data_IF_911004257120
#
_entry.id   IF_911004257120
#
_cell.length_a   1.000
_cell.length_b   1.000
_cell.length_c   1.000
_cell.angle_alpha   90.00
_cell.angle_beta   90.00
_cell.angle_gamma   90.00
#
_symmetry.space_group_name_H-M   'P 1'
#
loop_
_entity.id
_entity.type
_entity.pdbx_description
1 polymer ?
#
# COMPACT_ATOMS: atom_id res chain seq x y z
N UNK A 1 25.09 29.77 93.48
CA UNK A 1 24.60 29.21 92.45
C UNK A 1 24.02 29.93 91.56
N UNK A 2 24.88 30.29 91.02
CA UNK A 2 24.88 30.92 89.65
C UNK A 2 25.15 30.37 88.45
N UNK A 3 26.57 29.64 88.61
CA UNK A 3 26.58 29.03 87.27
C UNK A 3 26.08 27.79 86.84
N UNK A 4 25.51 27.21 87.64
CA UNK A 4 24.45 26.07 86.74
C UNK A 4 23.42 26.33 86.10
N UNK A 5 22.58 27.89 87.20
CA UNK A 5 21.98 28.27 85.71
C UNK A 5 22.28 29.58 83.80
N UNK A 6 23.11 29.34 84.65
CA UNK A 6 24.25 29.70 83.16
C UNK A 6 24.32 28.88 82.14
N UNK A 7 25.05 27.74 82.69
CA UNK A 7 24.81 26.06 81.45
C UNK A 7 23.50 25.78 80.95
N UNK A 8 22.42 25.64 82.17
CA UNK A 8 20.97 25.45 81.75
C UNK A 8 20.49 26.01 80.74
N UNK A 9 20.66 27.79 80.64
CA UNK A 9 20.58 28.62 79.42
C UNK A 9 21.21 28.68 78.51
N UNK A 10 22.26 28.16 78.32
CA UNK A 10 23.30 27.99 77.38
C UNK A 10 22.81 26.34 76.62
N UNK A 11 22.20 25.74 77.20
CA UNK A 11 21.61 24.15 76.62
C UNK A 11 20.92 24.00 75.76
N UNK A 12 19.14 25.07 77.06
CA UNK A 12 18.24 25.61 76.45
C UNK A 12 17.82 26.46 75.20
N UNK A 13 19.34 27.35 75.22
CA UNK A 13 19.39 28.25 74.13
C UNK A 13 19.59 27.18 72.86
N UNK A 14 21.11 26.15 73.26
CA UNK A 14 21.23 25.39 72.05
C UNK A 14 20.13 24.70 71.52
N UNK A 15 19.15 24.09 72.26
CA UNK A 15 18.36 23.34 72.06
C UNK A 15 17.34 23.93 70.66
N UNK A 16 16.88 24.83 71.51
CA UNK A 16 16.15 25.94 70.93
C UNK A 16 16.63 26.33 69.25
N UNK A 17 17.80 26.31 69.02
CA UNK A 17 18.67 26.99 67.57
C UNK A 17 18.63 26.06 66.65
N UNK A 18 18.61 24.74 67.12
CA UNK A 18 18.35 23.16 66.70
C UNK A 18 16.99 23.14 66.19
N UNK A 19 16.34 23.36 67.59
CA UNK A 19 14.74 23.25 66.99
C UNK A 19 13.92 24.35 65.41
N UNK A 20 14.57 24.94 65.90
CA UNK A 20 14.56 26.38 64.85
C UNK A 20 15.27 25.71 63.48
N UNK A 21 16.56 25.51 63.17
CA UNK A 21 17.21 24.71 62.54
C UNK A 21 16.15 23.65 61.52
N UNK A 22 16.25 22.94 62.35
CA UNK A 22 15.18 21.46 61.98
C UNK A 22 14.33 22.06 61.15
N UNK A 23 13.34 22.85 61.96
CA UNK A 23 12.34 23.77 61.50
C UNK A 23 11.92 24.01 59.93
N UNK A 24 13.10 25.09 59.96
CA UNK A 24 12.80 25.57 58.66
C UNK A 24 13.70 24.63 57.62
N UNK A 25 14.48 23.58 58.03
CA UNK A 25 15.23 22.74 56.95
C UNK A 25 13.55 22.05 56.84
N UNK A 26 13.10 21.39 57.18
CA UNK A 26 11.58 20.74 57.17
C UNK A 26 10.77 21.66 56.24
N UNK A 27 10.52 22.99 56.22
CA UNK A 27 9.49 23.57 55.57
C UNK A 27 10.15 24.11 54.23
N UNK A 28 11.68 24.13 54.55
CA UNK A 28 12.24 24.25 53.00
C UNK A 28 12.20 22.90 51.81
N UNK A 29 12.20 21.64 52.84
CA UNK A 29 11.69 20.76 52.51
C UNK A 29 10.93 20.44 51.50
N UNK A 30 9.59 20.87 52.28
CA UNK A 30 7.88 20.89 52.14
C UNK A 30 8.15 21.60 50.71
N UNK A 31 8.50 22.60 50.81
CA UNK A 31 8.70 23.87 49.48
C UNK A 31 8.89 23.20 48.44
N UNK A 32 9.86 22.88 48.56
CA UNK A 32 10.77 21.82 47.34
C UNK A 32 10.15 20.83 46.71
N UNK A 33 9.36 20.21 47.84
CA UNK A 33 9.01 18.80 47.73
C UNK A 33 7.64 19.12 46.51
N UNK A 34 6.70 20.27 47.11
CA UNK A 34 5.69 20.67 46.68
C UNK A 34 5.63 21.20 45.32
N UNK A 35 7.08 21.80 45.15
CA UNK A 35 7.50 22.91 43.67
C UNK A 35 7.92 21.28 42.99
N UNK A 36 8.29 20.40 43.07
CA UNK A 36 8.75 19.04 42.45
C UNK A 36 7.34 18.15 41.78
N UNK A 37 6.69 17.98 43.00
CA UNK A 37 5.54 17.15 42.65
C UNK A 37 4.02 18.09 42.19
N UNK A 38 4.36 19.54 42.14
CA UNK A 38 3.53 20.02 41.67
C UNK A 38 3.64 20.64 40.11
N UNK A 39 4.65 19.91 39.17
CA UNK A 39 4.74 19.66 38.07
C UNK A 39 4.52 18.64 37.74
N UNK A 40 2.83 18.49 37.52
CA UNK A 40 2.76 17.34 36.54
C UNK A 40 3.58 17.33 35.28
N UNK A 41 4.89 17.20 34.95
CA UNK A 41 5.38 16.19 33.96
C UNK A 41 4.13 14.84 33.52
N UNK A 42 2.86 15.08 33.35
CA UNK A 42 1.92 14.44 32.57
C UNK A 42 3.09 14.39 31.43
N UNK A 43 3.59 13.43 31.01
CA UNK A 43 3.51 12.55 29.74
C UNK A 43 2.19 12.38 29.33
N UNK A 44 1.26 13.77 28.77
CA UNK A 44 0.54 13.14 28.35
C UNK A 44 1.03 12.52 27.07
N UNK A 45 1.03 11.17 26.84
CA UNK A 45 0.95 9.95 25.67
C UNK A 45 -0.38 10.82 25.38
N UNK A 46 -0.66 11.72 24.20
CA UNK A 46 -1.69 11.96 23.72
C UNK A 46 -1.19 10.74 22.78
N UNK A 47 -2.74 9.74 23.13
CA UNK A 47 -2.53 8.64 22.62
C UNK A 47 -3.50 9.10 21.16
N UNK A 48 -2.26 9.25 20.18
CA UNK A 48 -2.94 9.83 18.93
C UNK A 48 -3.29 8.48 17.87
N UNK A 49 -4.62 8.10 18.30
CA UNK A 49 -5.35 7.17 17.81
C UNK A 49 -5.90 7.45 16.48
N UNK A 50 -5.33 8.49 16.02
CA UNK A 50 -5.08 8.39 14.15
C UNK A 50 -3.73 7.85 13.85
N UNK A 51 -3.22 6.33 13.15
CA UNK A 51 -2.18 6.13 12.46
C UNK A 51 -2.23 6.64 11.37
N UNK A 52 -1.45 7.58 11.13
CA UNK A 52 -1.63 8.80 9.67
C UNK A 52 -0.32 7.54 8.93
N UNK A 53 -1.22 7.26 7.63
CA UNK A 53 -0.27 6.39 6.57
C UNK A 53 1.16 7.49 6.87
N UNK A 54 2.15 6.79 7.02
CA UNK A 54 3.49 7.42 6.54
C UNK A 54 3.68 7.34 5.64
N UNK A 55 4.75 8.70 4.93
CA UNK A 55 5.18 8.67 3.92
C UNK A 55 6.01 7.26 3.05
N UNK A 56 6.46 6.53 4.22
CA UNK A 56 7.55 5.28 3.67
C UNK A 56 6.72 4.18 3.61
N UNK A 57 5.06 3.56 4.12
CA UNK A 57 4.21 2.97 3.79
C UNK A 57 3.54 3.77 2.50
N UNK A 58 4.07 4.62 1.86
CA UNK A 58 3.26 5.47 0.48
C UNK A 58 4.30 4.83 -0.35
N UNK A 59 5.51 5.19 -0.10
CA UNK A 59 6.55 4.89 -1.06
C UNK A 59 7.06 3.33 -1.13
N UNK A 60 6.65 2.75 -0.11
CA UNK A 60 6.49 1.10 -0.32
C UNK A 60 5.54 0.48 -1.17
N UNK A 61 4.36 0.92 -1.26
CA UNK A 61 3.56 0.70 -1.81
C UNK A 61 3.28 1.23 -3.78
N UNK A 62 3.81 2.14 -3.58
CA UNK A 62 4.52 2.77 -4.60
C UNK A 62 5.90 1.87 -5.25
N UNK A 63 6.73 1.69 -4.68
CA UNK A 63 8.08 0.86 -5.10
C UNK A 63 7.54 -0.23 -5.51
N UNK A 64 6.36 -1.39 -5.56
CA UNK A 64 6.02 -2.33 -5.79
C UNK A 64 5.68 -2.37 -7.14
N UNK A 65 5.05 -1.12 -7.67
CA UNK A 65 5.20 -1.16 -9.36
C UNK A 65 3.78 -1.53 -9.58
N UNK A 66 3.51 -2.16 -10.41
CA UNK A 66 2.43 -3.12 -11.33
C UNK A 66 1.69 -3.95 -9.96
N UNK A 67 0.32 -4.26 -9.58
CA UNK A 67 -0.05 -4.77 -9.36
C UNK A 67 -1.36 -5.75 -10.20
N UNK A 68 -1.06 -6.92 -10.31
CA UNK A 68 -2.13 -7.55 -10.64
C UNK A 68 -3.49 -8.04 -9.94
N UNK A 69 -4.81 -8.01 -10.76
CA UNK A 69 -6.04 -8.33 -9.85
C UNK A 69 -6.75 -9.13 -11.01
N UNK A 70 -6.42 -9.44 -12.07
CA UNK A 70 -7.31 -10.52 -12.44
C UNK A 70 -6.25 -10.98 -13.56
N UNK A 71 -6.31 -11.92 -14.02
CA UNK A 71 -5.55 -13.07 -15.15
C UNK A 71 -6.46 -13.54 -16.13
N UNK A 72 -6.29 -13.44 -17.19
CA UNK A 72 -7.08 -13.91 -18.21
C UNK A 72 -5.89 -15.03 -19.07
N UNK A 73 -6.40 -16.53 -19.39
CA UNK A 73 -5.79 -17.05 -20.54
C UNK A 73 -6.74 -17.60 -21.43
N UNK A 74 -6.07 -17.43 -22.69
CA UNK A 74 -6.66 -17.35 -23.72
C UNK A 74 -6.41 -18.03 -24.73
N UNK A 75 -6.66 -19.14 -25.81
CA UNK A 75 -6.52 -19.71 -26.92
C UNK A 75 -7.09 -18.95 -28.03
N UNK A 76 -6.53 -18.60 -29.22
CA UNK A 76 -7.20 -18.33 -30.50
C UNK A 76 -6.90 -19.52 -31.41
N UNK A 77 -7.38 -19.65 -32.23
CA UNK A 77 -7.09 -20.55 -33.32
C UNK A 77 -7.55 -19.60 -34.60
N UNK A 78 -6.51 -18.90 -35.51
CA UNK A 78 -6.27 -18.17 -37.06
C UNK A 78 -6.51 -19.20 -37.85
N UNK A 79 -7.03 -19.13 -38.96
CA UNK A 79 -6.96 -19.40 -39.91
C UNK A 79 -6.27 -18.79 -41.64
N UNK A 80 -5.72 -18.77 -42.60
CA UNK A 80 -5.41 -18.44 -43.46
C UNK A 80 -5.43 -19.05 -44.84
N UNK A 81 -5.97 -18.89 -45.89
CA UNK A 81 -6.05 -19.70 -46.95
C UNK A 81 -5.73 -19.26 -48.17
N UNK A 82 -4.69 -19.18 -49.05
CA UNK A 82 -3.96 -18.69 -50.28
C UNK A 82 -4.82 -19.87 -51.69
N UNK A 83 -5.43 -19.25 -52.65
CA UNK A 83 -6.09 -20.00 -53.22
C UNK A 83 -5.23 -19.70 -54.43
N UNK A 84 -5.11 -21.11 -54.95
CA UNK A 84 -3.60 -21.74 -55.81
C UNK A 84 -4.77 -22.55 -56.95
N UNK A 85 -3.92 -22.68 -58.29
CA UNK A 85 -4.55 -23.41 -59.27
C UNK A 85 -4.72 -24.43 -59.32
N UNK A 86 -3.38 -25.26 -58.73
CA UNK A 86 -3.39 -26.67 -58.56
C UNK A 86 -4.11 -27.21 -56.98
N UNK A 87 -4.71 -26.38 -56.37
CA UNK A 87 -5.12 -26.01 -54.95
C UNK A 87 -5.07 -25.26 -54.15
N UNK A 88 -4.92 -25.04 -52.76
CA UNK A 88 -5.35 -24.36 -51.90
C UNK A 88 -3.93 -24.40 -50.99
N UNK A 89 -3.54 -23.54 -50.43
CA UNK A 89 -2.60 -23.89 -49.31
C UNK A 89 -3.52 -23.34 -48.34
N UNK A 90 -3.06 -23.80 -47.09
CA UNK A 90 -3.41 -23.57 -45.32
C UNK A 90 -2.95 -23.45 -44.56
N UNK A 91 -2.64 -22.12 -43.68
CA UNK A 91 -2.65 -22.23 -42.97
C UNK A 91 -3.05 -21.53 -41.76
N UNK A 92 -3.17 -22.73 -39.94
CA UNK A 92 -4.05 -22.61 -39.20
C UNK A 92 -2.97 -22.90 -38.17
N UNK A 93 -2.74 -21.78 -37.50
CA UNK A 93 -2.33 -21.50 -35.77
C UNK A 93 -2.77 -21.37 -34.73
N UNK A 94 -2.40 -22.28 -33.55
CA UNK A 94 -2.86 -21.79 -32.33
C UNK A 94 -1.63 -20.78 -31.34
N UNK A 95 -2.54 -19.80 -31.36
CA UNK A 95 -2.05 -18.65 -30.65
C UNK A 95 -2.33 -18.96 -28.88
N UNK A 96 -1.46 -18.59 -27.70
CA UNK A 96 -1.74 -18.79 -26.45
C UNK A 96 -1.63 -17.55 -25.76
N UNK A 97 -2.77 -16.85 -25.05
CA UNK A 97 -2.10 -15.71 -24.42
C UNK A 97 -2.62 -15.43 -23.34
N UNK A 98 -1.53 -14.64 -22.06
CA UNK A 98 -2.02 -14.32 -21.09
C UNK A 98 -2.38 -13.22 -20.53
N UNK A 99 -3.56 -12.30 -20.51
CA UNK A 99 -3.70 -11.59 -20.45
C UNK A 99 -3.86 -11.03 -18.62
N UNK A 100 -3.07 -10.07 -18.38
CA UNK A 100 -3.09 -9.48 -16.88
C UNK A 100 -3.56 -8.23 -17.10
N UNK A 101 -4.92 -7.92 -16.29
CA UNK A 101 -5.65 -6.69 -15.80
C UNK A 101 -5.02 -6.10 -14.21
N UNK A 102 -4.73 -4.95 -14.35
CA UNK A 102 -4.13 -4.45 -13.07
C UNK A 102 -4.01 -2.91 -13.14
N UNK A 103 -3.24 -2.49 -12.20
CA UNK A 103 -2.70 -0.83 -12.47
C UNK A 103 -1.33 -0.71 -12.21
N UNK A 104 -0.80 0.35 -12.24
CA UNK A 104 0.62 0.32 -12.15
C UNK A 104 0.74 1.41 -11.32
N UNK A 105 1.07 1.68 -10.05
CA UNK A 105 1.47 2.85 -9.19
C UNK A 105 2.50 3.82 -9.32
N UNK A 106 3.15 3.40 -10.08
CA UNK A 106 4.41 4.58 -10.60
C UNK A 106 3.11 5.58 -11.48
N UNK A 107 2.14 5.32 -11.78
CA UNK A 107 0.92 6.35 -12.60
C UNK A 107 -0.11 7.13 -11.50
N UNK A 108 -0.04 6.77 -10.22
CA UNK A 108 -0.36 6.90 -9.22
C UNK A 108 -0.36 9.05 -8.91
N UNK A 109 -1.47 9.43 -8.96
CA UNK A 109 -0.92 10.68 -9.01
C UNK A 109 -0.54 11.06 -7.59
N UNK A 110 -0.03 12.68 -6.88
CA UNK A 110 0.50 12.83 -5.85
C UNK A 110 -0.73 13.22 -4.97
N UNK A 111 -0.68 12.35 -3.62
CA UNK A 111 -1.90 12.17 -2.50
C UNK A 111 -3.07 11.47 -2.64
N UNK A 112 -2.60 10.48 -4.06
CA UNK A 112 -3.67 9.41 -3.89
C UNK A 112 -4.10 8.58 -3.09
N UNK A 113 -3.13 8.50 -1.97
CA UNK A 113 -4.17 8.11 -0.41
C UNK A 113 -3.88 9.06 0.28
N UNK A 114 -5.02 9.33 1.57
CA UNK A 114 -5.04 10.84 2.28
C UNK A 114 -5.89 10.26 3.16
N UNK A 115 -5.78 10.96 4.55
CA UNK A 115 -6.87 10.79 5.47
C UNK A 115 -7.50 12.00 5.51
N UNK A 116 -8.77 11.27 5.83
CA UNK A 116 -9.94 12.39 5.83
C UNK A 116 -10.50 12.26 7.01
N UNK A 117 -10.23 12.83 8.09
CA UNK A 117 -10.86 12.26 9.53
C UNK A 117 -10.22 11.14 10.02
N UNK A 118 -11.42 10.33 10.15
CA UNK A 118 -10.96 8.62 10.44
C UNK A 118 -10.82 7.81 9.58
N UNK A 119 -11.73 8.24 8.49
CA UNK A 119 -11.26 7.40 7.21
C UNK A 119 -10.10 7.81 6.09
N UNK A 120 -9.32 6.33 5.95
CA UNK A 120 -8.13 6.56 4.56
C UNK A 120 -9.30 6.53 3.67
N UNK A 121 -8.89 7.49 2.21
CA UNK A 121 -8.90 7.29 1.28
C UNK A 121 -7.75 7.40 0.06
N UNK A 122 -8.01 6.29 -0.40
CA UNK A 122 -7.33 6.06 -1.55
C UNK A 122 -7.71 5.77 -3.09
N UNK A 123 -6.91 6.37 -3.64
CA UNK A 123 -7.73 6.78 -5.03
C UNK A 123 -6.54 5.90 -6.26
N UNK A 124 -6.71 4.73 -6.85
CA UNK A 124 -6.34 4.00 -7.89
C UNK A 124 -5.90 4.35 -8.99
N UNK A 125 -4.79 4.38 -9.65
CA UNK A 125 -4.57 4.40 -10.89
C UNK A 125 -6.00 3.69 -11.69
N UNK A 126 -6.00 4.00 -12.74
CA UNK A 126 -7.59 3.00 -13.60
C UNK A 126 -6.46 1.88 -14.05
N UNK A 127 -7.06 0.62 -14.03
CA UNK A 127 -7.07 -0.42 -14.58
C UNK A 127 -6.76 -1.06 -15.80
N UNK A 128 -5.89 -1.65 -16.12
CA UNK A 128 -5.54 -1.65 -17.64
C UNK A 128 -4.95 -3.00 -18.12
N UNK A 129 -4.78 -3.23 -19.21
CA UNK A 129 -3.60 -4.52 -19.82
C UNK A 129 -2.41 -3.58 -19.57
N UNK A 130 -1.47 -4.83 -18.39
CA UNK A 130 -0.37 -4.68 -18.10
C UNK A 130 0.90 -4.68 -18.86
N UNK A 131 0.27 -5.73 -19.95
CA UNK A 131 1.34 -6.30 -21.11
C UNK A 131 1.06 -5.88 -22.44
N UNK A 132 1.54 -5.55 -22.87
CA UNK A 132 0.84 -5.26 -24.08
C UNK A 132 1.48 -6.70 -25.19
N UNK A 133 2.58 -7.25 -25.08
CA UNK A 133 3.01 -8.78 -25.77
C UNK A 133 2.35 -9.97 -24.58
N UNK A 134 1.46 -10.10 -24.51
CA UNK A 134 0.70 -11.34 -23.57
C UNK A 134 0.58 -12.42 -24.51
N UNK A 135 0.75 -12.46 -25.93
CA UNK A 135 0.98 -13.79 -26.70
C UNK A 135 2.38 -14.73 -26.39
N UNK A 136 1.96 -15.70 -26.18
CA UNK A 136 3.54 -16.69 -25.53
C UNK A 136 3.44 -17.19 -27.66
N UNK A 137 4.87 -16.73 -27.88
CA UNK A 137 5.13 -16.93 -29.28
C UNK A 137 6.02 -18.86 -29.39
N UNK A 138 6.45 -18.79 -27.81
CA UNK A 138 7.50 -19.92 -28.00
C UNK A 138 6.03 -21.07 -27.51
N UNK A 139 5.00 -20.87 -27.28
CA UNK A 139 4.17 -21.99 -27.35
C UNK A 139 2.85 -22.10 -28.57
N UNK A 140 2.93 -20.70 -29.19
CA UNK A 140 2.58 -20.87 -30.82
C UNK A 140 3.34 -22.02 -31.31
N UNK A 141 2.01 -22.59 -32.24
CA UNK A 141 2.26 -23.77 -32.87
C UNK A 141 1.50 -23.47 -34.37
N UNK A 142 2.13 -24.42 -35.95
CA UNK A 142 0.97 -24.66 -36.55
C UNK A 142 0.64 -25.61 -36.15
N UNK A 143 -1.44 -25.52 -36.44
CA UNK A 143 -1.90 -27.06 -36.69
C UNK A 143 -2.29 -27.75 -37.88
N UNK A 144 -2.13 -26.50 -38.91
CA UNK A 144 -2.12 -27.59 -40.29
C UNK A 144 -1.04 -26.34 -40.90
N UNK A 145 -1.01 -26.56 -41.98
CA UNK A 145 0.47 -26.08 -42.52
C UNK A 145 0.36 -26.48 -44.00
N UNK A 146 0.37 -25.95 -45.25
CA UNK A 146 0.81 -26.76 -46.65
C UNK A 146 1.08 -25.17 -47.22
N UNK A 147 1.80 -25.45 -48.24
CA UNK A 147 2.31 -24.41 -49.06
C UNK A 147 3.32 -23.50 -48.13
N UNK A 148 3.75 -22.34 -48.72
CA UNK A 148 4.65 -21.46 -47.93
C UNK A 148 4.03 -20.46 -47.54
N UNK A 149 4.90 -19.96 -46.51
CA UNK A 149 4.18 -18.64 -46.03
C UNK A 149 5.09 -18.15 -45.34
N UNK A 150 4.88 -16.63 -45.52
CA UNK A 150 5.97 -15.44 -45.18
C UNK A 150 6.22 -15.48 -43.82
N UNK A 151 7.47 -14.61 -43.47
CA UNK A 151 6.93 -13.36 -41.95
C UNK A 151 5.92 -13.37 -42.06
N UNK A 152 5.76 -12.20 -43.42
CA UNK A 152 4.42 -11.29 -43.15
C UNK A 152 2.79 -12.05 -43.21
N UNK A 153 2.81 -13.01 -43.62
CA UNK A 153 1.26 -13.98 -43.61
C UNK A 153 1.39 -14.10 -42.26
N UNK A 154 2.50 -15.38 -41.49
CA UNK A 154 2.69 -15.37 -40.11
C UNK A 154 2.50 -13.51 -39.02
N UNK A 155 3.02 -12.77 -39.57
CA UNK A 155 2.78 -11.36 -38.50
C UNK A 155 1.25 -11.39 -38.49
N UNK A 156 0.58 -11.35 -39.95
CA UNK A 156 -0.93 -10.74 -39.84
C UNK A 156 -1.61 -11.82 -39.33
N UNK A 157 -1.11 -12.94 -39.04
CA UNK A 157 -2.19 -13.81 -38.15
C UNK A 157 -1.81 -13.68 -36.56
N UNK A 158 -0.68 -13.43 -36.41
CA UNK A 158 -0.03 -13.17 -35.11
C UNK A 158 -1.37 -11.76 -34.37
N UNK A 159 -1.12 -10.60 -35.65
CA UNK A 159 -2.17 -9.42 -34.89
C UNK A 159 -3.77 -9.55 -35.30
N UNK A 160 -4.10 -10.66 -35.89
CA UNK A 160 -5.31 -10.99 -35.65
C UNK A 160 -5.70 -11.86 -34.54
N UNK A 161 -4.70 -12.57 -34.22
CA UNK A 161 -5.35 -13.11 -32.36
C UNK A 161 -4.81 -11.93 -31.49
N UNK A 162 -4.21 -10.92 -31.52
CA UNK A 162 -4.23 -10.04 -30.75
C UNK A 162 -5.35 -9.55 -30.51
N UNK A 163 -5.54 -9.33 -31.69
CA UNK A 163 -7.02 -8.39 -32.04
C UNK A 163 -7.94 -8.97 -31.05
N UNK A 164 -8.41 -10.32 -31.53
CA UNK A 164 -9.56 -11.35 -31.34
C UNK A 164 -9.63 -11.65 -30.18
N UNK A 165 -8.32 -11.92 -29.64
CA UNK A 165 -8.17 -12.04 -27.77
C UNK A 165 -8.52 -10.57 -26.76
N UNK A 166 -7.54 -9.50 -27.26
CA UNK A 166 -8.21 -8.49 -26.78
C UNK A 166 -9.62 -8.03 -26.89
N UNK A 167 -10.06 -8.26 -27.91
CA UNK A 167 -11.80 -7.76 -27.67
C UNK A 167 -12.65 -9.04 -26.84
N UNK A 168 -12.27 -10.02 -27.14
CA UNK A 168 -12.57 -11.56 -25.76
C UNK A 168 -12.79 -11.18 -24.50
N UNK A 169 -11.50 -10.83 -24.19
CA UNK A 169 -10.78 -10.62 -22.99
C UNK A 169 -11.11 -9.42 -22.28
N UNK A 170 -10.83 -7.97 -22.82
CA UNK A 170 -10.50 -6.92 -22.48
C UNK A 170 -12.39 -6.06 -22.29
N UNK A 171 -13.16 -7.19 -22.04
CA UNK A 171 -14.22 -6.30 -21.87
C UNK A 171 -14.89 -5.90 -20.82
N UNK A 172 -15.68 -5.10 -20.89
CA UNK A 172 -16.79 -4.08 -19.30
C UNK A 172 -16.79 -5.20 -18.13
N UNK A 173 -17.09 -6.42 -18.67
CA UNK A 173 -16.95 -7.10 -16.99
C UNK A 173 -16.05 -7.60 -16.81
N UNK A 174 -14.94 -7.83 -17.25
CA UNK A 174 -13.50 -8.15 -17.04
C UNK A 174 -12.72 -7.37 -16.19
N UNK A 175 -13.22 -6.24 -16.89
CA UNK A 175 -12.79 -4.72 -16.29
C UNK A 175 -13.12 -4.33 -14.97
N UNK A 176 -14.09 -4.47 -14.93
CA UNK A 176 -15.13 -4.05 -13.49
C UNK A 176 -14.41 -5.40 -12.35
N UNK A 177 -14.57 -6.49 -12.85
CA UNK A 177 -14.03 -7.45 -11.65
C UNK A 177 -12.63 -7.06 -11.25
N UNK A 178 -11.53 -6.59 -12.38
CA UNK A 178 -10.50 -6.30 -12.21
C UNK A 178 -10.57 -5.38 -10.83
N UNK A 179 -11.31 -4.06 -11.08
CA UNK A 179 -11.63 -2.97 -10.36
C UNK A 179 -11.73 -3.40 -8.97
N UNK A 180 -13.03 -4.42 -8.89
CA UNK A 180 -13.28 -4.86 -7.88
C UNK A 180 -12.88 -5.73 -6.88
N UNK A 181 -11.81 -6.43 -7.26
CA UNK A 181 -10.47 -7.06 -6.90
C UNK A 181 -9.66 -5.96 -6.21
N UNK A 182 -8.99 -4.88 -7.21
CA UNK A 182 -8.86 -4.22 -6.75
C UNK A 182 -8.94 -3.36 -5.48
N UNK A 183 -10.08 -2.51 -5.28
CA UNK A 183 -10.54 -2.42 -4.49
C UNK A 183 -10.39 -3.07 -2.96
N UNK A 184 -11.13 -4.45 -3.04
CA UNK A 184 -10.77 -5.30 -1.91
C UNK A 184 -9.69 -5.43 -1.39
N UNK A 185 -8.84 -6.11 -2.82
CA UNK A 185 -7.73 -6.25 -1.99
C UNK A 185 -6.80 -5.05 -1.28
N UNK A 186 -6.75 -3.37 -2.20
CA UNK A 186 -6.12 -2.33 -1.14
C UNK A 186 -7.00 -2.13 0.03
N UNK A 187 -7.94 -2.36 0.63
CA UNK A 187 -9.01 -2.21 1.23
C UNK A 187 -8.87 -3.42 2.49
N UNK A 188 -7.99 -4.41 2.23
CA UNK A 188 -8.06 -5.89 3.33
C UNK A 188 -6.30 -5.00 3.71
N UNK A 189 -5.45 -4.84 2.64
CA UNK A 189 -4.32 -4.47 2.52
C UNK A 189 -4.39 -3.24 3.82
N UNK A 190 -5.08 -1.92 3.81
CA UNK A 190 -4.93 -0.68 4.62
C UNK A 190 -5.43 -1.00 5.87
N UNK A 191 -6.48 -2.33 6.22
CA UNK A 191 -7.30 -2.80 7.16
C UNK A 191 -5.97 -3.52 8.01
N UNK A 192 -5.80 -4.31 7.49
CA UNK A 192 -4.48 -4.85 8.13
C UNK A 192 -3.12 -4.08 8.02
N UNK A 193 -3.33 -2.82 8.18
CA UNK A 193 -2.28 -1.81 8.74
C UNK A 193 -3.24 -0.95 9.54
N UNK A 194 -3.81 -1.22 10.12
CA UNK A 194 -4.52 -0.80 11.47
C UNK A 194 -5.74 -0.01 11.16
N UNK A 195 -6.25 0.41 9.65
CA UNK A 195 -7.03 1.27 9.50
C UNK A 195 -8.24 0.78 9.11
N UNK A 196 -9.09 1.32 10.37
CA UNK A 196 -10.37 0.62 10.52
C UNK A 196 -11.72 1.59 9.31
N UNK A 197 -11.16 2.51 9.28
CA UNK A 197 -12.23 3.25 8.30
C UNK A 197 -11.57 3.61 6.61
N UNK A 198 -12.00 2.57 5.58
CA UNK A 198 -10.78 2.47 3.98
C UNK A 198 -12.19 2.93 3.27
N UNK A 199 -11.77 3.80 2.96
CA UNK A 199 -12.44 3.94 1.50
C UNK A 199 -11.27 3.98 0.24
N UNK A 200 -11.75 3.30 -0.93
CA UNK A 200 -10.73 2.49 -2.26
C UNK A 200 -11.79 3.30 -3.72
N UNK A 201 -11.20 3.55 -4.23
CA UNK A 201 -11.98 4.42 -5.52
C UNK A 201 -10.95 4.08 -6.33
N UNK A 202 -11.11 3.58 -7.77
CA UNK A 202 -10.21 3.91 -9.10
C UNK A 202 -10.87 4.98 -9.64
N UNK A 203 -9.64 5.81 -9.82
CA UNK A 203 -9.66 6.75 -11.11
C UNK A 203 -9.89 6.59 -12.59
N UNK A 204 -10.74 7.79 -12.97
CA UNK A 204 -11.22 7.32 -13.88
C UNK A 204 -10.33 7.78 -15.23
#
# INVERSE_FOLDING_TARGET
MPFIQQIIKSAVARFVLYAVIALTVVLVAKHYVKKITSSPAALSIEQNDSIDITPMQIRSIENIGEWEFLTINDEELVDTVRKGFFGDDELVRIYYGTLRLGINMKEAHEGWIVMDGDTVKATLPPVRLLDQSFIDETRTRSFIESGRWSHKDREQMYRRADAMMRRRCLTPANIRNAQQNAKEQFRSMLQSMGYENVKVEIAN
#
